data_IF_463226593865
#
_entry.id   IF_463226593865
#
_cell.length_a   1.000
_cell.length_b   1.000
_cell.length_c   1.000
_cell.angle_alpha   90.00
_cell.angle_beta   90.00
_cell.angle_gamma   90.00
#
_symmetry.space_group_name_H-M   'P 1'
#
loop_
_entity.id
_entity.type
_entity.pdbx_description
1 polymer ?
#
# COMPACT_ATOMS: atom_id res chain seq x y z
N UNK A 1 -3.97 -21.51 -1.41
CA UNK A 1 -4.51 -21.40 0.01
C UNK A 1 -5.86 -20.70 0.35
N UNK A 2 -6.76 -20.15 0.01
CA UNK A 2 -8.21 -19.87 0.26
C UNK A 2 -8.77 -20.94 0.42
N UNK A 3 -9.17 -21.73 -1.04
CA UNK A 3 -9.84 -22.88 -0.81
C UNK A 3 -9.46 -23.54 0.60
N UNK A 4 -8.54 -24.06 0.96
CA UNK A 4 -8.28 -24.55 2.08
C UNK A 4 -9.06 -24.02 3.48
N UNK A 5 -8.69 -22.12 3.44
CA UNK A 5 -8.95 -21.77 4.77
C UNK A 5 -10.05 -21.29 5.03
N UNK A 6 -10.78 -21.52 3.63
CA UNK A 6 -11.71 -20.82 3.07
C UNK A 6 -12.38 -19.25 2.98
N UNK A 7 -13.32 -18.60 2.27
CA UNK A 7 -13.30 -17.63 1.57
C UNK A 7 -13.31 -16.39 2.57
N UNK A 8 -14.21 -16.85 3.92
CA UNK A 8 -14.84 -16.20 5.25
C UNK A 8 -13.49 -15.74 5.35
N UNK A 9 -12.48 -16.77 5.41
CA UNK A 9 -11.37 -16.01 6.64
C UNK A 9 -9.81 -15.41 5.39
N UNK A 10 -10.37 -14.94 4.75
CA UNK A 10 -9.51 -14.43 3.40
C UNK A 10 -10.68 -12.89 3.23
N UNK A 11 -11.61 -13.04 3.14
CA UNK A 11 -12.96 -11.34 3.44
C UNK A 11 -12.43 -11.16 4.28
N UNK A 12 -12.13 -11.88 5.72
CA UNK A 12 -12.12 -10.69 6.84
C UNK A 12 -11.04 -10.38 6.86
N UNK A 13 -10.31 -9.87 6.10
CA UNK A 13 -8.99 -9.20 5.63
C UNK A 13 -9.42 -8.04 4.95
N UNK A 14 -8.69 -6.13 4.70
CA UNK A 14 -9.42 -5.49 4.75
C UNK A 14 -10.52 -5.32 4.73
N UNK A 15 -11.02 -4.31 3.84
CA UNK A 15 -12.08 -3.46 3.66
C UNK A 15 -13.21 -3.84 3.18
N UNK A 16 -14.40 -3.83 2.86
CA UNK A 16 -15.56 -4.56 1.98
C UNK A 16 -15.16 -3.99 0.64
N UNK A 17 -15.05 -4.65 -0.44
CA UNK A 17 -14.89 -4.86 -1.75
C UNK A 17 -12.69 -4.94 -1.63
N UNK A 18 -12.84 -4.85 -1.18
CA UNK A 18 -10.87 -4.90 -1.00
C UNK A 18 -10.28 -6.20 -0.02
N UNK A 19 -11.11 -7.49 0.06
CA UNK A 19 -11.09 -8.30 1.08
C UNK A 19 -9.33 -9.05 0.29
N UNK A 20 -8.76 -9.18 1.39
CA UNK A 20 -7.34 -10.11 0.94
C UNK A 20 -6.32 -9.06 1.67
N UNK A 21 -5.10 -10.61 1.67
CA UNK A 21 -3.69 -10.45 1.59
C UNK A 21 -3.26 -9.44 -0.01
N UNK A 22 -2.17 -8.79 0.15
CA UNK A 22 -1.13 -8.71 -0.55
C UNK A 22 0.04 -8.44 -0.51
N UNK A 23 1.09 -8.80 -1.96
CA UNK A 23 1.99 -8.35 -1.94
C UNK A 23 2.41 -7.18 -2.15
N UNK A 24 2.94 -6.34 -1.64
CA UNK A 24 3.53 -5.10 -1.83
C UNK A 24 5.10 -4.84 -2.37
N UNK A 25 5.55 -4.51 -2.55
CA UNK A 25 6.99 -4.25 -3.48
C UNK A 25 7.24 -2.73 -3.26
N UNK A 26 7.50 -2.66 -1.88
CA UNK A 26 8.38 -1.00 -1.57
C UNK A 26 9.43 -0.70 -1.83
N UNK A 27 9.45 0.09 -2.78
CA UNK A 27 10.89 0.42 -3.72
C UNK A 27 11.38 2.28 -3.74
N UNK A 28 12.48 2.32 -4.53
CA UNK A 28 12.64 3.84 -4.62
C UNK A 28 13.31 4.26 -3.33
N UNK A 29 13.48 5.47 -2.73
CA UNK A 29 13.75 6.02 -1.54
C UNK A 29 13.30 5.95 0.10
N UNK A 30 13.16 5.04 0.39
CA UNK A 30 13.46 4.26 1.44
C UNK A 30 14.57 3.53 2.01
N UNK A 31 14.54 3.31 3.43
CA UNK A 31 15.97 2.89 4.29
C UNK A 31 16.50 1.67 3.71
N UNK A 32 14.92 0.92 3.88
CA UNK A 32 15.13 -1.15 3.44
C UNK A 32 14.27 -1.36 2.43
N UNK A 33 14.37 -0.87 0.91
CA UNK A 33 13.32 -1.46 -0.08
C UNK A 33 13.26 -2.84 0.35
N UNK A 34 11.77 -3.32 -0.04
CA UNK A 34 11.34 -4.73 0.29
C UNK A 34 10.21 -5.17 -0.49
N UNK A 35 10.10 -6.99 -0.25
CA UNK A 35 8.58 -7.05 -1.10
C UNK A 35 8.17 -7.34 0.71
N UNK A 36 7.03 -7.70 0.61
CA UNK A 36 6.54 -7.92 1.61
C UNK A 36 5.10 -8.39 2.17
N UNK A 37 4.43 -9.49 2.51
CA UNK A 37 3.08 -9.43 2.30
C UNK A 37 2.15 -9.11 3.55
N UNK A 38 1.16 -8.31 3.75
CA UNK A 38 0.37 -7.44 4.12
C UNK A 38 -0.99 -7.20 4.01
N UNK A 39 -1.52 -7.28 4.85
CA UNK A 39 -3.11 -6.83 4.91
C UNK A 39 -3.55 -5.78 3.94
N UNK A 40 -4.65 -5.98 3.24
CA UNK A 40 -5.50 -4.87 2.25
C UNK A 40 -5.83 -3.41 3.27
N UNK A 41 -5.76 -2.43 2.71
CA UNK A 41 -6.21 -1.34 2.86
C UNK A 41 -5.58 -0.44 4.61
N UNK A 42 -4.57 -1.33 4.72
CA UNK A 42 -3.24 -0.48 5.38
C UNK A 42 -3.10 0.80 4.85
N UNK A 43 -3.03 1.68 6.07
CA UNK A 43 -2.25 3.19 5.57
C UNK A 43 -1.06 3.48 5.35
N UNK A 44 -0.95 3.98 4.09
CA UNK A 44 0.36 3.79 2.60
C UNK A 44 1.53 4.36 4.18
N UNK A 45 1.22 5.38 4.97
CA UNK A 45 2.73 5.41 5.76
C UNK A 45 3.00 4.71 6.30
N UNK A 46 2.15 3.64 7.24
CA UNK A 46 1.91 2.70 8.49
C UNK A 46 3.05 1.89 7.69
N UNK A 47 2.75 1.25 6.04
CA UNK A 47 3.51 0.08 5.43
C UNK A 47 4.90 1.02 4.99
N UNK A 48 5.08 2.12 4.62
CA UNK A 48 6.25 2.39 4.58
C UNK A 48 7.34 2.30 5.71
N UNK A 49 6.52 2.80 6.93
CA UNK A 49 7.43 3.11 8.01
C UNK A 49 7.79 1.47 8.90
N UNK A 50 6.72 0.89 8.69
CA UNK A 50 6.49 -0.06 9.52
C UNK A 50 8.12 -1.34 8.87
N UNK A 51 7.55 -1.47 7.39
CA UNK A 51 8.14 -2.55 6.91
C UNK A 51 9.26 -2.09 5.67
N UNK A 52 9.59 -1.08 5.28
CA UNK A 52 10.91 -0.37 4.77
C UNK A 52 11.30 0.46 5.88
N UNK A 53 11.42 0.36 6.81
CA UNK A 53 12.23 1.23 7.56
C UNK A 53 11.59 2.81 7.79
N UNK A 54 10.78 2.95 6.81
CA UNK A 54 10.46 4.62 6.58
C UNK A 54 11.35 5.09 5.34
N UNK A 55 10.81 6.60 5.12
CA UNK A 55 11.39 7.30 4.23
C UNK A 55 12.84 7.26 4.35
N UNK A 56 13.93 7.77 3.05
CA UNK A 56 15.30 8.29 3.33
C UNK A 56 15.07 9.82 3.74
N UNK A 57 15.68 9.76 5.06
CA UNK A 57 15.29 11.46 5.81
C UNK A 57 13.93 11.92 6.37
N UNK A 58 13.63 10.88 6.79
CA UNK A 58 12.20 10.94 7.28
C UNK A 58 10.96 11.27 6.75
N UNK A 59 9.90 10.77 7.37
CA UNK A 59 8.53 11.59 6.41
C UNK A 59 8.27 12.26 6.03
N UNK A 60 8.75 13.46 6.58
CA UNK A 60 8.91 14.77 6.11
C UNK A 60 9.60 15.21 4.70
N UNK A 61 10.53 14.21 4.62
CA UNK A 61 11.77 14.33 2.97
C UNK A 61 10.71 13.67 2.33
N UNK A 62 9.41 13.28 2.15
CA UNK A 62 8.76 12.73 1.30
C UNK A 62 8.16 13.68 0.23
N UNK A 63 8.46 13.31 -1.05
CA UNK A 63 7.61 14.51 -2.34
C UNK A 63 6.44 13.84 -2.52
N UNK A 64 6.70 12.36 -3.27
CA UNK A 64 5.40 11.98 -3.96
C UNK A 64 6.20 10.14 -3.58
N UNK A 65 4.92 9.36 -3.99
CA UNK A 65 4.68 7.96 -4.18
C UNK A 65 3.74 7.75 -5.56
N UNK A 66 4.43 6.84 -6.02
CA UNK A 66 3.66 5.78 -7.31
C UNK A 66 3.19 4.53 -6.28
N UNK A 67 1.73 4.69 -5.71
CA UNK A 67 1.10 3.53 -5.14
C UNK A 67 1.06 2.22 -5.61
N UNK A 68 0.80 2.23 -7.13
CA UNK A 68 0.71 1.13 -7.68
C UNK A 68 1.28 0.57 -9.01
N UNK A 69 2.69 1.05 -9.04
CA UNK A 69 3.51 0.62 -10.05
C UNK A 69 3.10 1.69 -11.28
N UNK A 70 4.16 1.63 -12.45
CA UNK A 70 4.56 2.96 -13.29
C UNK A 70 3.23 3.00 -14.14
N UNK A 71 2.33 2.51 -13.97
CA UNK A 71 1.12 2.93 -14.61
C UNK A 71 0.06 4.14 -14.01
N UNK A 72 0.42 3.78 -12.83
CA UNK A 72 -0.25 4.83 -11.65
C UNK A 72 -0.16 6.36 -11.53
N UNK A 73 -0.95 7.05 -11.89
CA UNK A 73 -0.40 8.71 -11.31
C UNK A 73 0.60 9.11 -10.16
N UNK A 74 1.05 9.32 -9.52
CA UNK A 74 1.82 10.14 -8.69
C UNK A 74 0.68 10.49 -7.10
N UNK A 75 0.97 10.65 -6.17
CA UNK A 75 0.22 11.38 -5.05
C UNK A 75 1.48 11.87 -4.20
N UNK A 76 1.33 13.22 -4.05
CA UNK A 76 2.05 14.46 -3.26
C UNK A 76 1.78 13.53 -1.94
N UNK A 77 2.57 14.21 -1.37
CA UNK A 77 2.63 13.55 0.63
C UNK A 77 1.52 13.86 1.31
N UNK A 78 1.19 14.67 0.92
CA UNK A 78 -0.65 14.78 1.77
C UNK A 78 -1.30 14.35 1.52
N UNK A 79 -1.50 13.83 0.37
CA UNK A 79 -2.44 12.60 0.54
C UNK A 79 -1.39 11.38 1.05
N UNK A 80 -0.51 11.04 0.73
CA UNK A 80 -0.03 9.66 1.03
C UNK A 80 -0.24 9.60 2.68
N UNK A 81 -0.19 10.81 3.49
CA UNK A 81 -0.76 10.83 4.91
C UNK A 81 -1.35 9.70 5.17
N UNK A 82 -2.67 10.12 4.31
CA UNK A 82 -4.20 9.37 5.00
C UNK A 82 -4.74 8.14 4.10
N UNK A 83 -3.50 8.62 3.17
CA UNK A 83 -4.26 7.01 1.71
C UNK A 83 -4.62 5.93 2.69
N UNK A 84 -4.99 5.02 2.12
CA UNK A 84 -5.38 3.88 2.33
C UNK A 84 -4.66 2.42 1.31
N UNK A 85 -3.97 1.63 1.10
CA UNK A 85 -3.94 0.72 0.31
C UNK A 85 -4.34 -0.25 -0.28
N UNK A 86 -5.99 0.21 -0.95
CA UNK A 86 -6.69 -0.77 -1.20
C UNK A 86 -7.06 0.20 -2.64
N UNK A 87 -8.00 -0.68 -3.37
CA UNK A 87 -8.74 -0.18 -4.71
C UNK A 87 -9.64 1.12 -4.69
N UNK A 88 -10.33 0.76 -3.80
CA UNK A 88 -11.25 2.27 -3.87
C UNK A 88 -10.68 3.65 -3.48
N UNK A 89 -9.78 3.49 -2.34
CA UNK A 89 -9.53 4.27 -1.77
C UNK A 89 -8.22 5.15 -2.67
N UNK A 90 -7.78 4.53 -3.38
CA UNK A 90 -6.37 4.81 -4.29
C UNK A 90 -7.23 5.57 -5.50
N UNK A 91 -8.51 4.88 -5.86
CA UNK A 91 -9.09 5.51 -7.01
C UNK A 91 -9.81 7.10 -6.69
N UNK A 92 -10.27 7.30 -4.77
CA UNK A 92 -10.57 8.28 -4.45
C UNK A 92 -9.74 9.03 -4.78
N UNK A 93 -8.01 8.69 -4.20
CA UNK A 93 -7.06 9.87 -4.40
C UNK A 93 -6.69 10.03 -5.97
N UNK A 94 -7.45 9.84 -7.11
CA UNK A 94 -6.96 9.91 -8.17
C UNK A 94 -6.44 9.41 -8.66
N UNK A 95 -5.67 8.24 -8.39
CA UNK A 95 -4.63 7.51 -8.60
C UNK A 95 -5.00 5.66 -8.56
N UNK A 96 -4.39 4.81 -8.16
CA UNK A 96 -5.03 3.13 -8.51
C UNK A 96 -3.98 2.26 -7.91
N UNK A 97 -4.12 1.52 -7.39
CA UNK A 97 -3.41 0.01 -6.60
C UNK A 97 -2.15 -0.47 -7.40
N UNK A 98 -2.94 -0.95 -8.64
CA UNK A 98 -1.95 -1.55 -9.99
C UNK A 98 -1.51 -2.57 -8.97
N UNK A 99 -0.26 -2.74 -9.00
CA UNK A 99 0.75 -4.21 -9.08
C UNK A 99 0.87 -4.18 -7.37
N UNK A 100 0.70 -2.82 -6.71
CA UNK A 100 0.83 -2.62 -5.21
C UNK A 100 2.42 -2.69 -5.02
N UNK A 101 3.32 -1.79 -6.00
CA UNK A 101 4.73 -1.61 -6.48
C UNK A 101 5.62 0.14 -6.23
#
# INVERSE_FOLDING_TARGET
TICRRGGTWFAGFGRERNSGTKLFNISGHVNNPCTVEEEMSIPLKELIERHAGGVRGGWDNLLCVIPGGSSTPLIPQHVCDTVLMDFDALIQAQTGLGTAA
#
